data_IF_082289043023
#
_entry.id   IF_082289043023
#
_cell.length_a   1.000
_cell.length_b   1.000
_cell.length_c   1.000
_cell.angle_alpha   90.00
_cell.angle_beta   90.00
_cell.angle_gamma   90.00
#
_symmetry.space_group_name_H-M   'P 1'
#
loop_
_entity.id
_entity.type
_entity.pdbx_description
1 polymer ?
#
# COMPACT_ATOMS: atom_id res chain seq x y z
N UNK A 1 2.72 51.50 15.10
CA UNK A 1 3.38 50.21 14.59
C UNK A 1 4.57 50.59 13.38
N UNK A 2 5.43 50.05 13.47
CA UNK A 2 6.84 49.87 12.62
C UNK A 2 6.29 50.33 10.89
N UNK A 3 6.25 51.23 10.10
CA UNK A 3 6.20 51.50 8.83
C UNK A 3 7.12 50.92 8.18
N UNK A 4 8.42 50.60 8.33
CA UNK A 4 9.41 50.41 7.55
C UNK A 4 10.30 48.91 8.38
N UNK A 5 11.30 48.30 7.30
CA UNK A 5 12.01 47.73 7.81
C UNK A 5 13.46 48.75 7.32
N UNK A 6 14.02 48.96 8.31
CA UNK A 6 15.22 49.64 8.82
C UNK A 6 16.82 48.44 8.94
N UNK A 7 17.70 48.50 7.75
CA UNK A 7 18.91 48.00 7.63
C UNK A 7 19.63 49.08 7.82
N UNK A 8 20.69 49.04 8.58
CA UNK A 8 21.87 49.58 9.00
C UNK A 8 23.28 49.53 9.06
N UNK A 9 24.48 49.15 8.43
CA UNK A 9 25.38 48.94 8.15
C UNK A 9 25.50 47.70 8.21
N UNK A 10 24.76 47.36 6.62
CA UNK A 10 24.61 46.02 6.13
C UNK A 10 26.29 45.60 5.25
N UNK A 11 26.90 44.75 5.89
CA UNK A 11 27.97 44.63 4.96
C UNK A 11 28.48 42.89 4.84
N UNK A 12 27.69 42.31 4.54
CA UNK A 12 27.39 40.65 4.15
C UNK A 12 28.09 40.16 2.76
N UNK A 13 28.58 39.89 2.80
CA UNK A 13 29.83 39.38 1.64
C UNK A 13 30.76 40.79 1.08
N UNK A 14 29.92 41.60 -0.39
CA UNK A 14 30.56 42.84 -0.76
C UNK A 14 29.39 43.74 -0.51
N UNK A 15 29.16 43.80 0.57
CA UNK A 15 27.96 44.77 0.80
C UNK A 15 29.16 45.81 1.70
N UNK A 16 29.14 47.15 1.28
CA UNK A 16 29.82 48.25 1.67
C UNK A 16 29.19 49.32 2.81
N UNK A 17 28.64 48.29 4.11
CA UNK A 17 28.06 48.80 5.31
C UNK A 17 27.08 50.18 4.29
N UNK A 18 26.02 49.52 3.92
CA UNK A 18 25.01 49.90 3.66
C UNK A 18 23.75 50.19 4.45
N UNK A 19 23.05 51.45 4.38
CA UNK A 19 21.87 51.70 5.27
C UNK A 19 20.51 51.51 3.84
N UNK A 20 19.69 51.15 4.29
CA UNK A 20 18.11 51.16 3.33
C UNK A 20 17.35 51.29 4.30
N UNK A 21 16.29 51.95 4.05
CA UNK A 21 14.91 52.05 4.96
C UNK A 21 13.60 51.39 3.56
N UNK A 22 13.57 50.34 3.96
CA UNK A 22 12.02 49.27 3.06
C UNK A 22 10.52 49.50 3.54
N UNK A 23 9.84 49.64 2.70
CA UNK A 23 8.19 50.08 3.25
C UNK A 23 7.60 48.75 3.40
N UNK A 24 7.19 48.78 4.60
CA UNK A 24 6.32 47.28 5.31
C UNK A 24 4.88 47.45 4.18
N UNK A 25 4.82 46.17 3.81
CA UNK A 25 3.63 45.21 3.45
C UNK A 25 3.35 46.25 1.83
N UNK A 26 4.41 45.63 1.33
CA UNK A 26 4.72 46.53 -0.07
C UNK A 26 5.49 45.24 -0.70
N UNK A 27 5.13 45.00 -2.07
CA UNK A 27 5.91 44.20 -2.80
C UNK A 27 7.21 44.73 -3.12
N UNK A 28 8.32 44.30 -2.45
CA UNK A 28 9.77 45.07 -3.03
C UNK A 28 10.19 44.25 -3.66
N UNK A 29 11.16 45.00 -4.67
CA UNK A 29 11.56 44.45 -5.94
C UNK A 29 13.20 44.62 -5.70
N UNK A 30 14.61 43.95 -5.68
CA UNK A 30 15.57 44.28 -5.37
C UNK A 30 15.98 44.11 -7.10
N UNK A 31 16.57 45.28 -7.44
CA UNK A 31 17.41 45.04 -9.02
C UNK A 31 18.60 45.25 -9.25
N UNK A 32 19.44 44.87 -10.13
CA UNK A 32 21.17 45.38 -10.14
C UNK A 32 21.88 43.95 -10.60
N UNK A 33 22.83 44.79 -11.37
CA UNK A 33 23.86 43.48 -12.05
C UNK A 33 23.92 42.64 -11.46
N UNK A 34 24.39 41.09 -12.44
CA UNK A 34 24.87 39.76 -11.77
C UNK A 34 26.19 40.31 -10.52
N UNK A 35 26.06 39.75 -9.49
CA UNK A 35 27.13 39.92 -8.66
C UNK A 35 27.18 41.54 -7.74
N UNK A 36 25.89 42.10 -7.77
CA UNK A 36 26.03 43.62 -7.27
C UNK A 36 25.52 43.20 -5.90
N UNK A 37 25.27 42.44 -4.81
CA UNK A 37 25.13 42.29 -4.06
C UNK A 37 23.55 41.80 -3.85
N UNK A 38 22.82 41.36 -4.54
CA UNK A 38 21.03 41.43 -4.00
C UNK A 38 20.91 40.50 -2.94
N UNK A 39 21.14 39.40 -3.91
CA UNK A 39 21.62 38.27 -2.63
C UNK A 39 22.02 37.77 -1.66
N UNK A 40 23.04 39.11 -1.19
CA UNK A 40 23.64 39.51 -0.04
C UNK A 40 22.74 40.44 1.23
N UNK A 41 22.02 40.98 0.48
CA UNK A 41 21.12 41.73 1.12
C UNK A 41 19.59 41.32 0.98
N UNK A 42 19.69 40.22 0.51
CA UNK A 42 17.78 40.03 0.50
C UNK A 42 17.49 38.54 1.36
N UNK A 43 18.84 37.84 0.84
CA UNK A 43 18.72 36.41 1.86
C UNK A 43 20.00 36.79 2.79
N UNK A 44 21.08 36.63 2.60
CA UNK A 44 22.35 36.60 3.59
C UNK A 44 22.26 37.59 4.89
N UNK A 45 21.58 38.24 4.37
CA UNK A 45 21.25 39.52 5.60
C UNK A 45 19.17 39.72 5.81
N UNK A 46 18.97 40.07 5.49
CA UNK A 46 17.75 40.07 5.62
C UNK A 46 16.74 39.26 5.94
N UNK A 47 16.86 38.47 4.89
CA UNK A 47 16.02 36.95 5.26
C UNK A 47 16.43 35.80 6.70
N UNK A 48 18.27 35.94 6.45
CA UNK A 48 18.70 35.43 7.66
C UNK A 48 18.58 35.94 8.78
N UNK A 49 18.53 37.45 9.35
CA UNK A 49 18.96 37.71 10.44
C UNK A 49 16.93 37.36 10.97
N UNK A 50 15.70 37.93 10.09
CA UNK A 50 14.54 37.42 9.96
C UNK A 50 14.06 36.27 10.51
N UNK A 51 14.94 34.96 10.11
CA UNK A 51 14.37 34.18 10.33
C UNK A 51 15.26 33.07 11.40
N UNK A 52 16.49 33.91 12.02
CA UNK A 52 16.87 33.67 13.15
C UNK A 52 16.51 33.91 14.34
N UNK A 53 16.19 35.59 14.44
CA UNK A 53 15.13 35.98 15.28
C UNK A 53 13.86 35.40 15.91
N UNK A 54 13.41 34.83 14.53
CA UNK A 54 11.99 34.23 14.80
C UNK A 54 12.49 32.67 15.55
N UNK A 55 13.27 31.87 14.45
CA UNK A 55 13.75 30.99 15.61
C UNK A 55 14.68 30.70 16.72
N UNK A 56 15.31 31.81 17.16
CA UNK A 56 15.46 32.35 18.56
C UNK A 56 14.43 32.54 19.71
N UNK A 57 12.74 32.98 19.40
CA UNK A 57 12.03 32.57 19.87
C UNK A 57 11.39 31.70 20.02
N UNK A 58 11.47 30.39 19.20
CA UNK A 58 10.91 29.15 19.66
C UNK A 58 11.04 28.12 20.96
N UNK A 59 12.33 27.94 21.43
CA UNK A 59 12.57 27.46 22.44
C UNK A 59 14.10 28.01 23.12
N UNK A 60 14.39 27.83 24.37
CA UNK A 60 15.44 27.98 25.15
C UNK A 60 16.66 27.09 24.75
N UNK A 61 15.91 25.70 23.87
CA UNK A 61 16.81 24.95 23.71
C UNK A 61 17.65 25.66 22.08
N UNK A 62 16.65 25.73 21.17
CA UNK A 62 16.99 26.65 20.19
C UNK A 62 18.09 27.51 20.06
N UNK A 63 17.70 28.27 21.23
CA UNK A 63 18.91 29.75 21.34
C UNK A 63 20.52 28.68 21.39
N UNK A 64 20.67 27.91 21.69
CA UNK A 64 21.89 27.00 22.01
C UNK A 64 22.16 26.74 20.66
N UNK A 65 21.80 26.11 19.61
CA UNK A 65 22.28 25.84 18.45
C UNK A 65 22.43 26.97 17.12
N UNK A 66 21.40 28.16 17.79
CA UNK A 66 21.39 29.01 16.92
C UNK A 66 22.55 29.97 17.13
N UNK A 67 23.30 29.95 18.50
CA UNK A 67 24.71 30.58 18.65
C UNK A 67 25.81 30.35 18.08
N UNK A 68 25.76 28.73 17.93
CA UNK A 68 26.77 28.06 16.46
C UNK A 68 26.22 28.81 15.26
N UNK A 69 25.50 29.46 14.53
CA UNK A 69 25.30 29.86 13.57
C UNK A 69 26.14 31.32 13.76
N UNK A 70 26.53 31.93 12.18
CA UNK A 70 27.15 32.49 12.00
C UNK A 70 25.95 33.64 11.74
N UNK A 71 25.99 35.13 12.66
CA UNK A 71 25.20 36.19 12.57
C UNK A 71 25.64 36.89 11.49
N UNK A 72 24.89 37.40 10.51
CA UNK A 72 25.20 38.28 9.40
C UNK A 72 25.83 39.51 9.89
N UNK A 73 26.46 39.98 9.19
CA UNK A 73 27.23 41.38 9.36
C UNK A 73 26.70 42.41 9.08
N UNK A 74 25.78 42.91 10.01
CA UNK A 74 24.89 44.16 10.07
C UNK A 74 25.11 44.72 11.15
N UNK A 75 25.09 46.23 11.23
CA UNK A 75 25.11 46.62 12.72
C UNK A 75 23.68 46.96 13.56
N UNK A 76 22.60 47.19 12.70
CA UNK A 76 21.38 47.22 13.06
C UNK A 76 19.96 46.36 12.07
N UNK A 77 19.18 46.14 12.51
CA UNK A 77 17.94 45.52 11.89
C UNK A 77 17.11 45.85 12.89
N UNK A 78 15.85 46.53 11.89
CA UNK A 78 14.72 47.15 13.03
C UNK A 78 13.16 46.96 12.17
N UNK A 79 12.29 46.45 12.26
CA UNK A 79 10.74 46.32 11.72
C UNK A 79 10.89 45.00 10.88
N UNK A 80 11.79 44.11 11.37
CA UNK A 80 11.91 42.70 11.15
C UNK A 80 10.66 41.98 11.17
N UNK A 81 10.16 41.20 9.82
CA UNK A 81 8.98 40.17 10.51
C UNK A 81 9.81 39.21 10.18
N UNK A 82 9.00 37.99 11.12
CA UNK A 82 9.64 36.49 10.74
C UNK A 82 9.75 36.29 8.77
N UNK A 83 11.05 35.68 8.31
CA UNK A 83 11.14 35.87 6.79
C UNK A 83 11.12 34.34 6.51
N UNK A 84 10.68 34.10 5.24
CA UNK A 84 10.51 32.98 4.60
C UNK A 84 11.19 33.10 3.27
N UNK A 85 12.49 32.37 2.96
CA UNK A 85 12.84 32.21 1.50
C UNK A 85 11.83 31.32 0.83
N UNK A 86 11.90 31.89 -0.48
CA UNK A 86 11.06 30.80 -1.65
C UNK A 86 12.50 31.03 -2.85
N UNK A 87 13.51 29.49 -2.73
CA UNK A 87 14.47 29.95 -4.10
C UNK A 87 14.04 28.74 -4.95
N UNK A 88 14.87 28.71 -6.10
CA UNK A 88 14.91 27.65 -6.78
C UNK A 88 16.14 27.21 -6.44
N UNK A 89 16.12 26.82 -5.27
CA UNK A 89 17.26 25.49 -4.96
C UNK A 89 16.57 23.87 -5.34
N UNK A 90 17.29 23.16 -5.86
CA UNK A 90 16.84 21.52 -6.12
C UNK A 90 16.68 21.02 -5.26
N UNK A 91 14.93 21.13 -4.76
CA UNK A 91 14.73 20.29 -3.67
C UNK A 91 15.34 18.61 -3.75
N UNK A 92 15.28 18.37 -2.26
CA UNK A 92 15.94 16.65 -1.75
C UNK A 92 15.30 15.62 -3.00
N UNK A 93 16.28 15.26 -3.95
CA UNK A 93 16.26 13.95 -4.68
C UNK A 93 16.02 12.79 -4.05
N UNK A 94 15.01 12.96 -3.06
CA UNK A 94 14.72 11.59 -2.49
C UNK A 94 13.63 10.18 -3.26
N UNK A 95 13.57 9.64 -3.88
CA UNK A 95 12.57 8.93 -4.84
C UNK A 95 11.35 8.66 -4.01
N UNK A 96 10.51 8.89 -2.88
CA UNK A 96 9.67 8.50 -2.26
C UNK A 96 9.20 9.97 -1.68
N UNK A 97 10.12 10.98 -2.41
CA UNK A 97 9.08 12.21 -2.34
C UNK A 97 8.18 12.41 -3.77
N UNK A 98 7.28 13.18 -4.01
CA UNK A 98 6.39 13.16 -4.73
C UNK A 98 5.89 14.66 -5.35
N UNK A 99 5.54 14.79 -6.00
CA UNK A 99 4.57 16.37 -6.14
C UNK A 99 3.60 16.41 -4.67
N UNK A 100 2.68 15.70 -4.73
CA UNK A 100 1.68 15.51 -3.86
C UNK A 100 2.13 15.07 -2.22
N UNK A 101 3.76 15.04 -1.78
CA UNK A 101 3.62 14.66 -0.96
C UNK A 101 4.15 16.07 -0.24
N UNK A 102 5.29 16.45 -1.00
CA UNK A 102 5.77 18.23 -0.64
C UNK A 102 4.36 19.07 -0.52
N UNK A 103 3.28 18.91 -1.40
CA UNK A 103 2.47 19.66 -1.53
C UNK A 103 1.39 19.78 -0.30
N UNK A 104 1.34 18.40 0.63
CA UNK A 104 0.47 17.93 1.59
C UNK A 104 -0.89 17.56 1.02
N UNK A 105 -1.05 17.68 -0.46
CA UNK A 105 -2.21 16.57 -0.78
C UNK A 105 -2.64 15.49 -0.89
N UNK A 106 -1.61 14.76 -0.67
CA UNK A 106 -1.36 13.35 -0.68
C UNK A 106 -2.17 13.06 0.97
N UNK A 107 -1.46 14.04 1.81
CA UNK A 107 -1.99 14.01 3.11
C UNK A 107 -3.51 13.86 3.22
N UNK A 108 -4.39 14.52 2.66
CA UNK A 108 -5.63 15.15 2.92
C UNK A 108 -6.07 13.86 2.02
N UNK A 109 -5.86 13.18 0.43
CA UNK A 109 -5.87 12.16 -0.02
C UNK A 109 -6.22 10.94 0.47
N UNK A 110 -5.61 10.67 1.63
CA UNK A 110 -4.82 9.82 2.23
C UNK A 110 -6.46 9.77 3.47
N UNK A 111 -6.85 10.62 3.98
CA UNK A 111 -7.15 11.02 4.87
C UNK A 111 -9.18 10.93 4.29
N UNK A 112 -9.02 11.45 2.93
CA UNK A 112 -10.66 11.19 2.23
C UNK A 112 -11.08 9.52 2.03
N UNK A 113 -9.45 8.77 1.51
CA UNK A 113 -9.83 7.58 1.36
C UNK A 113 -10.40 6.82 2.75
N UNK A 114 -9.64 7.03 3.76
CA UNK A 114 -9.89 6.44 4.56
C UNK A 114 -11.14 6.56 5.45
N UNK A 115 -11.86 7.73 5.08
CA UNK A 115 -12.91 8.18 5.55
C UNK A 115 -14.15 7.95 5.13
N UNK A 116 -13.81 7.83 3.46
CA UNK A 116 -15.06 7.98 2.27
C UNK A 116 -14.94 6.81 1.38
N UNK A 117 -13.62 6.16 1.57
CA UNK A 117 -13.21 5.32 0.73
C UNK A 117 -14.46 4.16 1.09
N UNK A 118 -15.19 3.26 -0.11
CA UNK A 118 -15.46 1.95 0.15
C UNK A 118 -14.59 0.93 -0.22
N UNK A 119 -13.33 -0.19 0.34
CA UNK A 119 -13.02 -1.00 0.00
C UNK A 119 -13.86 -2.18 -1.05
N UNK A 120 -12.84 -3.21 -1.67
CA UNK A 120 -13.39 -4.02 -2.87
C UNK A 120 -12.28 -5.07 -2.75
N UNK A 121 -13.15 -6.24 -3.01
CA UNK A 121 -12.43 -6.93 -3.33
C UNK A 121 -11.08 -7.13 -4.26
N UNK A 122 -9.64 -7.03 -4.71
CA UNK A 122 -8.92 -7.59 -5.33
C UNK A 122 -9.38 -8.83 -6.44
N UNK A 123 -10.18 -9.77 -5.50
CA UNK A 123 -10.34 -11.28 -6.27
C UNK A 123 -11.87 -10.98 -7.10
N UNK A 124 -12.42 -10.45 -6.29
CA UNK A 124 -13.81 -10.89 -6.72
C UNK A 124 -14.60 -9.12 -7.32
N UNK A 125 -13.76 -7.58 -7.03
CA UNK A 125 -14.80 -6.57 -7.04
C UNK A 125 -16.15 -6.35 -6.30
N UNK A 126 -16.07 -7.08 -5.18
CA UNK A 126 -17.48 -6.80 -4.86
C UNK A 126 -17.02 -5.72 -3.56
N UNK A 127 -17.39 -5.05 -3.15
CA UNK A 127 -17.92 -4.06 -1.71
C UNK A 127 -17.04 -5.05 -0.37
N UNK A 128 -16.03 -4.40 0.47
CA UNK A 128 -15.88 -4.94 1.86
C UNK A 128 -16.62 -4.46 2.77
N UNK A 129 -17.66 -4.89 3.56
CA UNK A 129 -17.94 -4.36 4.30
C UNK A 129 -17.63 -4.82 6.00
N UNK A 130 -17.24 -4.02 6.86
CA UNK A 130 -17.33 -4.39 8.07
C UNK A 130 -18.24 -4.43 8.68
N UNK A 131 -18.85 -5.46 9.58
CA UNK A 131 -20.45 -5.56 9.98
C UNK A 131 -20.13 -5.26 11.80
N UNK A 132 -20.69 -4.86 12.36
CA UNK A 132 -20.97 -5.39 13.84
C UNK A 132 -21.55 -6.61 14.50
N UNK A 133 -21.56 -7.30 15.42
CA UNK A 133 -21.94 -8.36 15.97
C UNK A 133 -23.88 -7.96 15.86
N UNK A 134 -24.35 -6.79 15.76
CA UNK A 134 -25.62 -6.55 16.31
C UNK A 134 -26.09 -6.56 14.39
N UNK A 135 -25.61 -6.09 13.84
CA UNK A 135 -25.90 -5.94 12.32
C UNK A 135 -25.88 -7.17 11.71
N UNK A 136 -25.44 -7.94 12.35
CA UNK A 136 -25.29 -9.28 11.74
C UNK A 136 -26.39 -10.37 12.31
N UNK A 137 -26.67 -9.94 13.25
CA UNK A 137 -27.99 -10.59 14.41
C UNK A 137 -29.11 -9.68 13.61
N UNK A 138 -29.31 -8.87 13.30
CA UNK A 138 -30.16 -8.33 12.95
C UNK A 138 -30.55 -8.37 11.12
N UNK A 139 -29.34 -8.62 10.30
CA UNK A 139 -29.73 -9.23 8.87
C UNK A 139 -30.19 -11.02 9.21
N UNK A 140 -29.60 -11.59 10.28
CA UNK A 140 -30.44 -13.01 10.12
C UNK A 140 -31.54 -12.99 10.69
N UNK A 141 -32.00 -12.20 11.61
CA UNK A 141 -33.37 -12.01 12.13
C UNK A 141 -34.54 -11.94 11.27
N UNK A 142 -33.91 -11.41 10.51
CA UNK A 142 -34.91 -10.56 8.79
C UNK A 142 -34.85 -12.11 8.15
N UNK A 143 -34.47 -13.06 8.04
CA UNK A 143 -35.07 -14.30 7.11
C UNK A 143 -36.17 -14.39 7.61
N UNK A 144 -37.14 -15.30 6.90
CA UNK A 144 -38.85 -15.89 7.25
C UNK A 144 -38.47 -16.81 8.47
N UNK A 145 -39.44 -16.67 9.54
CA UNK A 145 -39.51 -17.03 10.63
C UNK A 145 -39.56 -18.78 10.26
N UNK A 146 -39.00 -19.53 10.63
CA UNK A 146 -38.52 -21.29 11.00
C UNK A 146 -37.95 -21.85 10.43
N UNK A 147 -36.93 -20.58 9.48
CA UNK A 147 -35.65 -20.87 8.84
C UNK A 147 -34.92 -21.57 9.71
N UNK A 148 -34.58 -22.46 9.20
CA UNK A 148 -32.93 -23.36 9.70
C UNK A 148 -32.09 -23.34 9.28
N UNK A 149 -31.11 -22.59 10.24
CA UNK A 149 -29.56 -22.69 9.38
C UNK A 149 -28.59 -23.24 10.62
N UNK A 150 -27.35 -23.11 9.89
CA UNK A 150 -26.17 -23.22 11.05
C UNK A 150 -25.08 -22.42 11.05
N UNK A 151 -24.55 -21.61 12.27
CA UNK A 151 -23.54 -20.80 12.18
C UNK A 151 -22.67 -21.36 12.38
N UNK A 152 -21.99 -20.93 11.69
CA UNK A 152 -20.62 -21.96 11.28
C UNK A 152 -19.05 -20.67 11.39
N UNK A 153 -17.78 -21.02 12.31
CA UNK A 153 -16.58 -20.70 11.65
C UNK A 153 -15.36 -21.15 10.98
N UNK A 154 -15.27 -20.46 9.64
CA UNK A 154 -14.26 -20.95 8.85
C UNK A 154 -12.91 -21.00 9.39
N UNK A 155 -12.65 -21.67 10.39
CA UNK A 155 -11.34 -21.99 10.95
C UNK A 155 -10.21 -22.75 9.95
N UNK A 156 -10.08 -22.75 9.10
CA UNK A 156 -8.79 -23.34 7.73
C UNK A 156 -9.75 -23.45 6.32
N UNK A 157 -9.24 -22.14 5.67
CA UNK A 157 -9.92 -22.20 4.27
C UNK A 157 -8.79 -22.76 3.26
N UNK A 158 -9.20 -23.31 2.02
CA UNK A 158 -8.36 -23.42 1.18
C UNK A 158 -6.43 -23.63 1.32
N UNK A 159 -6.15 -23.95 2.94
CA UNK A 159 -4.74 -24.10 3.38
C UNK A 159 -4.29 -25.50 3.24
N UNK A 160 -3.52 -26.30 3.05
CA UNK A 160 -2.84 -27.50 2.76
C UNK A 160 -2.25 -28.46 4.50
N UNK A 161 -2.34 -29.27 4.77
CA UNK A 161 -2.44 -29.60 6.32
C UNK A 161 -2.92 -30.42 6.48
N UNK A 162 -2.88 -31.20 8.20
CA UNK A 162 -3.27 -32.34 8.10
C UNK A 162 -4.41 -31.80 9.71
N UNK A 163 -4.32 -31.02 9.96
CA UNK A 163 -4.55 -30.68 10.83
C UNK A 163 -5.43 -31.30 12.31
N UNK A 164 -4.59 -32.21 12.80
CA UNK A 164 -5.00 -33.11 14.15
C UNK A 164 -4.93 -32.45 15.09
N UNK A 165 -3.60 -31.73 15.60
CA UNK A 165 -3.73 -30.73 16.80
C UNK A 165 -5.26 -29.81 17.41
N UNK A 166 -5.22 -29.41 15.95
CA UNK A 166 -6.48 -28.01 15.60
C UNK A 166 -7.97 -28.90 16.33
N UNK A 167 -7.88 -30.03 15.57
CA UNK A 167 -9.09 -30.61 15.51
C UNK A 167 -9.11 -31.08 17.43
N UNK A 168 -8.07 -31.82 17.72
CA UNK A 168 -8.31 -32.16 19.05
C UNK A 168 -8.52 -31.09 20.26
N UNK A 169 -7.69 -29.52 19.96
CA UNK A 169 -8.10 -28.63 20.68
C UNK A 169 -9.58 -28.03 20.48
N UNK A 170 -10.29 -27.68 19.25
CA UNK A 170 -11.77 -27.64 19.22
C UNK A 170 -12.32 -28.33 19.74
N UNK A 171 -12.00 -29.71 20.13
CA UNK A 171 -12.50 -30.88 20.95
C UNK A 171 -13.03 -30.66 22.34
N UNK A 172 -11.77 -30.14 23.13
CA UNK A 172 -11.13 -29.78 24.33
C UNK A 172 -11.87 -28.34 24.66
N UNK A 173 -12.34 -27.53 23.87
CA UNK A 173 -12.99 -26.52 23.77
C UNK A 173 -14.61 -26.74 23.67
N UNK A 174 -14.69 -28.04 23.73
CA UNK A 174 -16.98 -28.53 23.55
C UNK A 174 -17.08 -28.22 22.36
N UNK A 175 -16.60 -28.43 21.19
CA UNK A 175 -17.04 -28.52 19.73
C UNK A 175 -17.28 -29.85 19.49
N UNK A 176 -18.22 -30.17 19.03
CA UNK A 176 -18.78 -31.69 18.57
C UNK A 176 -18.49 -31.49 17.12
N UNK A 177 -19.21 -31.22 16.42
CA UNK A 177 -19.14 -31.23 14.78
C UNK A 177 -18.30 -30.44 14.22
N UNK A 178 -17.80 -30.81 13.20
CA UNK A 178 -17.04 -29.51 12.25
C UNK A 178 -17.51 -30.22 10.46
N UNK A 179 -17.74 -29.26 9.72
CA UNK A 179 -17.83 -29.23 8.70
C UNK A 179 -16.04 -29.73 7.74
N UNK A 180 -15.61 -30.74 6.74
CA UNK A 180 -14.41 -30.51 6.20
C UNK A 180 -15.17 -31.00 4.98
N UNK A 181 -14.37 -29.86 3.48
CA UNK A 181 -14.74 -30.36 2.27
C UNK A 181 -16.10 -30.33 2.34
N UNK A 182 -16.77 -29.89 2.43
CA UNK A 182 -18.56 -30.25 2.26
C UNK A 182 -19.23 -30.71 3.31
N UNK A 183 -18.29 -31.81 3.59
CA UNK A 183 -19.33 -33.02 4.45
C UNK A 183 -18.84 -32.48 5.97
N UNK A 184 -20.32 -32.86 7.06
CA UNK A 184 -20.18 -33.00 8.38
C UNK A 184 -20.23 -34.29 8.70
N UNK A 185 -18.54 -33.80 9.92
CA UNK A 185 -18.41 -35.15 10.81
C UNK A 185 -18.69 -34.61 11.92
N UNK A 186 -18.53 -35.78 13.00
CA UNK A 186 -18.40 -35.80 14.37
C UNK A 186 -16.92 -35.29 14.93
N UNK A 187 -16.44 -34.53 15.33
CA UNK A 187 -14.88 -33.88 15.64
C UNK A 187 -13.83 -35.88 16.02
N UNK A 188 -14.72 -36.43 16.50
CA UNK A 188 -14.34 -38.00 17.53
C UNK A 188 -13.77 -38.74 15.52
N UNK A 189 -15.30 -38.69 14.98
CA UNK A 189 -14.73 -39.40 13.77
C UNK A 189 -14.04 -38.93 12.62
N UNK A 190 -13.39 -37.33 12.62
CA UNK A 190 -12.67 -37.40 11.29
C UNK A 190 -12.02 -37.64 10.74
N UNK A 191 -11.87 -37.91 9.37
CA UNK A 191 -11.44 -38.51 8.29
C UNK A 191 -9.72 -38.08 8.52
N UNK A 192 -8.73 -38.54 8.42
CA UNK A 192 -7.45 -38.49 8.33
C UNK A 192 -7.40 -37.41 6.98
N UNK A 193 -6.90 -36.16 7.20
CA UNK A 193 -6.48 -35.08 6.40
C UNK A 193 -5.00 -35.37 5.47
N UNK A 194 -5.03 -35.31 4.10
CA UNK A 194 -3.63 -35.16 3.45
C UNK A 194 -3.09 -34.00 3.45
N UNK A 195 -1.60 -34.35 4.28
CA UNK A 195 -1.08 -32.80 4.32
C UNK A 195 -0.87 -32.26 3.12
N UNK A 196 -0.94 -33.05 2.17
CA UNK A 196 -0.34 -32.44 0.16
C UNK A 196 -1.81 -31.62 0.24
N UNK A 197 -2.69 -32.16 -0.09
CA UNK A 197 -4.20 -31.37 -0.67
C UNK A 197 -4.34 -30.37 0.77
N UNK A 198 -5.43 -29.46 -0.12
CA UNK A 198 -6.09 -28.01 0.61
C UNK A 198 -7.22 -28.89 1.00
N UNK A 199 -7.28 -28.52 2.15
CA UNK A 199 -8.49 -28.49 2.83
C UNK A 199 -9.20 -27.27 3.35
N UNK A 200 -10.92 -27.20 3.29
CA UNK A 200 -11.72 -26.16 4.11
C UNK A 200 -12.12 -27.30 5.19
N UNK A 201 -11.80 -26.17 6.59
CA UNK A 201 -12.67 -27.00 7.89
C UNK A 201 -13.42 -25.98 8.66
N UNK A 202 -14.77 -25.63 8.64
CA UNK A 202 -15.17 -25.18 9.01
C UNK A 202 -16.32 -25.39 10.66
N UNK A 203 -16.16 -24.78 12.12
CA UNK A 203 -16.76 -25.30 13.01
C UNK A 203 -17.91 -24.96 12.99
N UNK A 204 -18.71 -25.95 13.68
CA UNK A 204 -20.20 -25.44 13.53
C UNK A 204 -20.54 -25.28 15.12
N UNK A 205 -20.71 -24.08 15.36
CA UNK A 205 -21.19 -23.42 16.44
C UNK A 205 -22.38 -23.27 17.14
N UNK A 206 -23.36 -23.21 16.41
CA UNK A 206 -24.83 -23.26 16.78
C UNK A 206 -25.62 -23.86 15.87
N UNK A 207 -26.97 -24.61 16.08
CA UNK A 207 -27.63 -24.99 14.61
C UNK A 207 -28.99 -23.87 15.51
N UNK A 208 -29.45 -23.55 14.53
CA UNK A 208 -30.66 -22.20 14.97
C UNK A 208 -31.76 -22.67 13.78
N UNK A 209 -32.89 -22.03 14.46
CA UNK A 209 -34.26 -21.51 13.99
C UNK A 209 -34.24 -20.16 14.16
N UNK A 210 -34.91 -19.74 13.18
CA UNK A 210 -35.16 -18.36 13.16
C UNK A 210 -36.86 -17.95 13.91
N UNK A 211 -36.76 -17.65 14.73
CA UNK A 211 -37.68 -17.65 15.96
C UNK A 211 -37.66 -15.74 16.76
N UNK A 212 -38.78 -15.42 17.14
CA UNK A 212 -38.27 -13.87 18.10
C UNK A 212 -38.02 -14.60 19.25
N UNK A 213 -37.30 -13.64 19.64
CA UNK A 213 -36.64 -13.62 21.18
C UNK A 213 -34.97 -14.25 21.46
N UNK A 214 -34.68 -15.37 19.57
CA UNK A 214 -33.56 -15.87 19.74
C UNK A 214 -32.17 -14.69 19.93
N UNK A 215 -32.08 -13.45 19.63
CA UNK A 215 -31.25 -12.69 19.36
C UNK A 215 -30.07 -12.51 20.32
N UNK A 216 -30.42 -12.68 21.71
CA UNK A 216 -28.90 -12.60 22.59
C UNK A 216 -28.76 -14.04 22.28
N UNK A 217 -29.40 -15.00 21.98
CA UNK A 217 -28.48 -16.28 21.76
C UNK A 217 -28.07 -16.12 20.55
N UNK A 218 -27.84 -15.68 19.86
CA UNK A 218 -27.27 -15.52 17.99
C UNK A 218 -26.64 -14.42 18.16
N UNK A 219 -26.22 -13.69 19.21
CA UNK A 219 -25.13 -12.53 18.99
C UNK A 219 -24.47 -13.95 20.05
N UNK A 220 -24.64 -14.11 20.73
CA UNK A 220 -23.25 -14.88 21.62
C UNK A 220 -22.98 -16.44 21.12
N UNK A 221 -23.35 -16.47 19.92
CA UNK A 221 -23.24 -17.84 18.92
C UNK A 221 -21.95 -17.31 17.63
N UNK A 222 -22.25 -15.66 17.08
CA UNK A 222 -21.88 -14.95 16.78
C UNK A 222 -20.20 -14.61 17.12
N UNK A 223 -20.42 -13.56 18.70
CA UNK A 223 -19.34 -13.92 19.05
C UNK A 223 -17.95 -14.98 19.20
N UNK A 224 -19.19 -15.90 19.48
CA UNK A 224 -17.61 -17.51 19.83
C UNK A 224 -17.32 -17.91 18.27
N UNK A 225 -18.29 -17.17 17.07
CA UNK A 225 -18.01 -17.95 15.72
C UNK A 225 -16.13 -16.76 14.94
N UNK A 226 -16.79 -15.63 15.37
CA UNK A 226 -15.53 -14.49 15.24
C UNK A 226 -14.74 -14.70 15.91
N UNK A 227 -14.73 -14.50 16.92
CA UNK A 227 -13.62 -15.25 18.28
C UNK A 227 -12.52 -16.66 17.35
N UNK A 228 -13.48 -17.44 16.81
CA UNK A 228 -12.87 -19.16 16.92
C UNK A 228 -12.15 -18.72 14.96
N UNK A 229 -12.67 -17.47 14.07
CA UNK A 229 -12.23 -18.05 13.21
C UNK A 229 -11.61 -16.36 12.86
N UNK A 230 -10.79 -15.34 13.39
CA UNK A 230 -10.41 -14.11 13.01
C UNK A 230 -11.15 -13.06 12.37
N UNK A 231 -12.65 -13.20 13.03
CA UNK A 231 -13.89 -12.18 12.90
C UNK A 231 -14.79 -12.51 11.44
N UNK A 232 -14.42 -13.83 11.17
CA UNK A 232 -15.49 -14.33 10.14
C UNK A 232 -16.38 -15.06 10.65
N UNK A 233 -17.63 -15.42 9.91
CA UNK A 233 -19.17 -16.20 10.58
C UNK A 233 -19.49 -16.80 9.52
N UNK A 234 -20.03 -17.52 8.58
CA UNK A 234 -20.63 -18.28 7.91
C UNK A 234 -22.20 -19.08 8.37
N UNK A 235 -23.35 -18.36 7.52
CA UNK A 235 -24.68 -18.99 8.09
C UNK A 235 -25.07 -19.04 6.97
N UNK A 236 -25.03 -21.04 6.93
CA UNK A 236 -25.77 -21.77 6.11
C UNK A 236 -27.45 -22.16 6.01
N UNK A 237 -28.09 -22.14 5.57
CA UNK A 237 -29.62 -22.04 5.54
C UNK A 237 -29.61 -23.91 5.12
N UNK A 238 -30.62 -24.44 6.41
CA UNK A 238 -30.26 -25.64 5.67
C UNK A 238 -31.40 -26.38 4.55
N UNK A 239 -32.50 -25.71 4.33
CA UNK A 239 -33.77 -26.22 3.27
C UNK A 239 -33.71 -25.35 2.38
N UNK A 240 -33.60 -24.06 2.51
CA UNK A 240 -33.41 -23.26 1.33
C UNK A 240 -32.21 -22.39 0.68
N UNK A 241 -32.09 -22.20 -0.86
CA UNK A 241 -31.18 -20.79 -1.16
C UNK A 241 -31.39 -19.44 -0.48
N UNK A 242 -30.19 -18.49 -0.74
CA UNK A 242 -30.53 -17.07 -0.06
C UNK A 242 -31.10 -16.14 -1.26
N UNK A 243 -31.22 -16.93 -2.45
CA UNK A 243 -32.44 -16.20 -3.56
C UNK A 243 -33.88 -16.86 -3.13
N UNK A 244 -34.50 -17.71 -2.54
CA UNK A 244 -35.47 -18.38 -2.04
C UNK A 244 -35.88 -17.45 -1.32
N UNK A 245 -34.91 -17.60 -0.24
CA UNK A 245 -35.38 -16.91 1.64
C UNK A 245 -35.54 -15.62 1.42
N UNK A 246 -35.02 -14.97 0.28
CA UNK A 246 -35.18 -13.31 -0.05
C UNK A 246 -36.45 -13.17 -1.18
N UNK A 247 -36.58 -14.36 -1.89
CA UNK A 247 -37.80 -14.03 -2.98
C UNK A 247 -39.07 -14.47 -2.49
N UNK A 248 -39.87 -14.79 -0.94
CA UNK A 248 -40.37 -14.32 -0.64
C UNK A 248 -41.20 -13.54 0.01
N UNK A 249 -39.67 -12.18 0.26
CA UNK A 249 -40.11 -10.72 0.55
C UNK A 249 -40.73 -9.80 -0.21
N UNK A 250 -41.49 -10.69 -2.39
CA UNK A 250 -41.22 -9.81 -2.45
C UNK A 250 -43.33 -9.30 -2.66
N UNK A 251 -43.00 -8.49 -1.71
CA UNK A 251 -44.90 -7.58 -1.61
C UNK A 251 -44.64 -6.11 -1.34
N UNK A 252 -43.80 -5.29 -1.94
CA UNK A 252 -43.50 -4.26 -1.78
C UNK A 252 -41.88 -3.32 -2.22
N UNK A 253 -42.21 -2.19 -3.09
CA UNK A 253 -42.08 -1.76 -4.24
C UNK A 253 -40.19 -1.62 -4.69
N UNK A 254 -40.41 -1.66 -6.28
CA UNK A 254 -39.25 -1.43 -6.95
C UNK A 254 -38.13 -0.23 -6.12
N UNK A 255 -36.99 -0.33 -5.62
CA UNK A 255 -35.89 0.43 -4.97
C UNK A 255 -34.47 -0.37 -4.93
N UNK A 256 -34.29 -1.64 -5.07
CA UNK A 256 -33.12 -1.97 -4.31
C UNK A 256 -32.92 -3.37 -5.38
N UNK A 257 -32.42 -3.69 -6.90
CA UNK A 257 -32.16 -4.49 -7.21
C UNK A 257 -30.86 -4.72 -6.47
N UNK A 258 -30.80 -5.56 -5.55
CA UNK A 258 -29.87 -6.74 -5.32
C UNK A 258 -29.68 -7.63 -6.63
N UNK A 259 -28.11 -7.04 -6.83
CA UNK A 259 -27.96 -8.12 -8.22
C UNK A 259 -27.11 -9.76 -7.93
N UNK A 260 -28.79 -10.30 -8.52
CA UNK A 260 -28.40 -11.75 -8.41
C UNK A 260 -27.39 -11.70 -9.90
N UNK A 261 -26.11 -12.40 -9.46
CA UNK A 261 -25.52 -13.78 -10.08
C UNK A 261 -24.37 -13.90 -9.55
N UNK A 262 -24.32 -14.50 -8.18
CA UNK A 262 -22.95 -15.18 -8.30
C UNK A 262 -22.66 -16.46 -8.69
N UNK A 263 -22.69 -16.24 -10.06
CA UNK A 263 -22.15 -17.42 -10.84
C UNK A 263 -20.52 -17.51 -10.86
N UNK A 264 -19.50 -18.36 -10.53
CA UNK A 264 -18.60 -18.85 -10.48
C UNK A 264 -18.01 -18.45 -9.25
N UNK A 265 -17.85 -18.27 -7.57
CA UNK A 265 -17.53 -18.21 -6.38
C UNK A 265 -17.22 -19.21 -6.04
N UNK A 266 -17.59 -20.47 -6.29
CA UNK A 266 -17.19 -21.90 -5.35
C UNK A 266 -18.35 -21.80 -3.66
N UNK A 267 -18.73 -20.61 -3.76
CA UNK A 267 -19.42 -20.43 -1.96
C UNK A 267 -20.98 -21.81 -2.20
N UNK A 268 -21.72 -21.99 -1.46
CA UNK A 268 -22.93 -22.98 -1.88
C UNK A 268 -24.35 -21.84 -1.89
N UNK A 269 -24.90 -22.16 -2.60
CA UNK A 269 -25.96 -20.90 -2.93
C UNK A 269 -26.82 -20.42 -1.61
N UNK A 270 -27.13 -21.31 -0.75
CA UNK A 270 -27.63 -21.44 0.92
C UNK A 270 -26.90 -20.80 1.73
N UNK A 271 -25.52 -19.56 1.23
CA UNK A 271 -24.48 -18.96 2.32
C UNK A 271 -24.30 -17.90 2.30
N UNK A 272 -24.62 -17.24 3.79
CA UNK A 272 -24.28 -15.68 4.19
C UNK A 272 -22.92 -15.62 4.20
N UNK A 273 -22.30 -14.80 4.16
CA UNK A 273 -20.80 -14.30 5.11
C UNK A 273 -20.74 -12.80 5.89
N UNK A 274 -20.77 -13.23 6.91
CA UNK A 274 -20.53 -11.81 7.74
C UNK A 274 -19.45 -11.89 7.97
N UNK A 275 -19.02 -10.97 8.50
CA UNK A 275 -17.36 -9.95 8.71
C UNK A 275 -17.01 -9.16 9.66
N UNK A 276 -16.93 -9.17 10.92
CA UNK A 276 -16.28 -8.31 11.65
C UNK A 276 -15.20 -7.64 10.89
N UNK A 277 -14.29 -7.68 10.35
CA UNK A 277 -13.24 -7.05 9.91
C UNK A 277 -13.61 -6.86 8.53
N UNK A 278 -12.82 -6.17 7.63
CA UNK A 278 -12.78 -5.68 6.24
C UNK A 278 -12.64 -7.06 5.40
N UNK A 279 -13.43 -7.88 5.63
CA UNK A 279 -13.06 -9.70 4.60
C UNK A 279 -14.02 -9.70 3.65
N UNK A 280 -13.17 -10.02 2.33
CA UNK A 280 -13.93 -10.52 1.22
C UNK A 280 -14.49 -11.84 1.51
N UNK A 281 -15.94 -12.30 1.36
CA UNK A 281 -16.35 -13.23 2.01
C UNK A 281 -16.17 -14.59 1.18
N UNK A 282 -15.81 -14.07 0.38
CA UNK A 282 -15.47 -15.26 -1.09
C UNK A 282 -14.12 -16.01 -1.09
N UNK A 283 -13.06 -14.77 -1.18
CA UNK A 283 -11.27 -15.22 -1.58
C UNK A 283 -10.68 -15.24 -0.21
N UNK A 284 -11.13 -14.75 1.35
CA UNK A 284 -11.10 -15.11 2.12
C UNK A 284 -9.95 -13.66 2.40
N UNK A 285 -10.22 -12.85 1.40
CA UNK A 285 -8.98 -11.39 1.79
C UNK A 285 -9.24 -10.49 2.57
N UNK A 286 -8.42 -10.46 3.53
CA UNK A 286 -8.89 -9.33 4.73
C UNK A 286 -7.85 -8.16 4.68
N UNK A 287 -8.30 -6.74 4.31
CA UNK A 287 -7.89 -5.58 4.90
C UNK A 287 -7.57 -5.41 6.30
N UNK A 288 -6.59 -5.03 7.07
CA UNK A 288 -6.52 -4.38 7.99
C UNK A 288 -7.59 -3.40 8.56
N UNK A 289 -7.79 -2.06 10.00
CA UNK A 289 -8.32 -1.09 9.45
C UNK A 289 -8.15 -0.20 8.70
N UNK A 290 -9.21 0.39 7.86
CA UNK A 290 -9.31 1.65 7.19
C UNK A 290 -8.37 2.45 7.84
N UNK A 291 -7.38 3.01 7.94
CA UNK A 291 -6.50 4.42 8.50
C UNK A 291 -5.70 5.00 7.53
N UNK A 292 -5.51 6.24 7.64
CA UNK A 292 -5.08 6.95 6.56
C UNK A 292 -3.14 6.29 6.00
N UNK A 293 -2.80 5.79 7.44
CA UNK A 293 -1.57 5.09 7.31
C UNK A 293 -1.28 3.96 6.12
N UNK A 294 -2.72 3.59 5.96
CA UNK A 294 -2.70 2.35 4.80
C UNK A 294 -3.02 2.45 3.49
N UNK A 295 -3.04 3.96 3.13
CA UNK A 295 -2.74 4.62 2.18
C UNK A 295 -1.43 5.20 1.80
N UNK A 296 -0.80 5.13 2.84
CA UNK A 296 1.05 5.51 2.73
C UNK A 296 1.69 4.78 2.03
N UNK A 297 2.38 4.92 1.02
CA UNK A 297 3.48 4.22 0.32
C UNK A 297 5.11 4.66 1.32
N UNK A 298 4.78 5.47 2.11
CA UNK A 298 6.01 5.37 3.20
C UNK A 298 5.77 4.54 4.47
N UNK A 299 4.81 4.30 4.36
CA UNK A 299 4.56 3.20 5.61
C UNK A 299 4.40 1.84 5.28
N UNK A 300 5.34 0.72 5.93
CA UNK A 300 4.95 -0.54 6.01
C UNK A 300 3.99 -1.07 5.31
N UNK A 301 2.95 -0.78 5.65
CA UNK A 301 1.44 -1.11 5.70
C UNK A 301 0.29 -0.73 4.32
N UNK A 302 1.29 0.47 3.72
CA UNK A 302 0.57 1.03 2.64
C UNK A 302 1.68 0.85 1.73
N UNK A 303 2.97 0.68 1.73
CA UNK A 303 3.61 0.15 1.41
C UNK A 303 3.64 -1.03 0.38
N UNK A 304 3.84 -1.23 -1.42
CA UNK A 304 4.08 -2.52 -2.17
C UNK A 304 4.76 -3.12 -1.81
N UNK A 305 4.86 -4.60 -1.13
CA UNK A 305 5.76 -5.38 -0.73
C UNK A 305 6.63 -5.31 -1.79
N UNK A 306 6.19 -5.82 -3.35
CA UNK A 306 7.20 -5.53 -4.27
C UNK A 306 8.20 -4.57 -4.55
N UNK A 307 8.08 -3.55 -4.44
CA UNK A 307 9.29 -2.39 -4.51
C UNK A 307 9.30 -1.71 -3.17
N UNK A 308 8.70 -2.18 -2.04
CA UNK A 308 9.17 -1.26 -0.89
C UNK A 308 8.36 0.07 -0.64
N UNK A 309 7.42 0.36 -1.40
CA UNK A 309 6.30 1.77 -1.66
C UNK A 309 7.62 3.11 -2.65
N UNK A 310 8.68 2.12 -3.37
CA UNK A 310 9.15 3.49 -4.31
C UNK A 310 8.63 3.50 -5.38
N UNK A 311 7.57 2.08 -6.02
CA UNK A 311 6.93 2.25 -7.34
C UNK A 311 7.89 2.16 -8.95
N UNK A 312 8.79 1.86 -8.36
CA UNK A 312 10.17 1.86 -9.44
C UNK A 312 10.77 -0.01 -9.07
N UNK A 313 11.02 -0.52 -10.04
CA UNK A 313 12.00 -1.92 -9.83
C UNK A 313 13.21 -1.39 -11.28
N UNK A 314 14.26 -1.71 -10.37
CA UNK A 314 15.72 -1.85 -11.23
C UNK A 314 15.54 -2.99 -12.06
N UNK A 315 15.31 -2.93 -13.55
CA UNK A 315 15.88 -3.71 -14.43
C UNK A 315 16.85 -3.80 -15.34
N UNK A 316 17.29 -5.14 -15.65
CA UNK A 316 18.13 -4.82 -17.14
C UNK A 316 17.66 -4.55 -18.33
N UNK A 317 17.79 -3.50 -19.21
CA UNK A 317 17.22 -3.23 -20.37
C UNK A 317 18.32 -3.97 -21.78
N UNK A 318 17.41 -4.49 -22.20
CA UNK A 318 18.18 -5.21 -23.49
C UNK A 318 18.51 -3.84 -24.64
N UNK A 319 17.93 -3.32 -24.22
CA UNK A 319 18.43 -2.16 -25.51
C UNK A 319 19.66 -1.09 -24.85
N UNK A 320 19.99 -1.54 -23.47
CA UNK A 320 21.16 -0.67 -23.08
C UNK A 320 22.17 -1.55 -23.23
N UNK A 321 21.85 -3.13 -23.24
CA UNK A 321 23.09 -3.97 -23.01
C UNK A 321 23.67 -4.24 -24.19
N UNK A 322 22.47 -4.43 -25.62
CA UNK A 322 22.60 -3.80 -27.21
C UNK A 322 22.17 -2.94 -27.97
N UNK A 323 23.25 -1.95 -27.63
CA UNK A 323 22.67 -0.37 -28.04
C UNK A 323 22.30 -0.09 -29.81
N UNK A 324 23.44 -1.25 -30.46
CA UNK A 324 23.83 -1.12 -31.99
C UNK A 324 23.43 -2.61 -31.44
N UNK A 325 22.07 -3.08 -32.39
CA UNK A 325 21.90 -4.51 -33.29
C UNK A 325 22.77 -4.94 -34.33
N UNK A 326 23.17 -3.82 -35.12
CA UNK A 326 23.82 -4.07 -36.52
C UNK A 326 25.37 -4.26 -36.20
N UNK A 327 26.30 -4.73 -34.96
CA UNK A 327 27.31 -5.03 -34.49
C UNK A 327 27.29 -6.21 -34.49
N UNK A 328 28.06 -7.28 -34.87
CA UNK A 328 28.46 -8.59 -34.62
C UNK A 328 28.73 -8.87 -32.47
N UNK A 329 28.83 -10.03 -32.21
CA UNK A 329 29.19 -10.08 -31.04
C UNK A 329 30.57 -10.20 -31.16
N UNK A 330 31.32 -10.54 -31.66
CA UNK A 330 32.81 -10.29 -32.00
C UNK A 330 33.15 -8.86 -32.00
N UNK A 331 32.66 -7.82 -32.81
CA UNK A 331 32.59 -6.38 -32.81
C UNK A 331 31.87 -5.56 -31.75
N UNK A 332 31.55 -6.26 -30.39
CA UNK A 332 30.87 -5.86 -29.10
C UNK A 332 29.78 -5.33 -29.15
N UNK A 333 28.95 -5.87 -29.73
CA UNK A 333 27.91 -5.63 -29.65
C UNK A 333 26.87 -5.59 -28.33
N UNK A 334 27.39 -6.66 -27.11
CA UNK A 334 26.96 -6.72 -25.88
C UNK A 334 28.08 -5.80 -25.54
N UNK A 335 27.77 -4.62 -24.61
CA UNK A 335 27.95 -3.74 -24.73
C UNK A 335 29.08 -4.24 -22.75
N UNK A 336 28.27 -4.29 -22.31
CA UNK A 336 28.32 -4.76 -20.77
C UNK A 336 30.18 -5.49 -20.48
N UNK A 337 30.01 -6.48 -21.89
CA UNK A 337 30.97 -7.63 -21.98
C UNK A 337 31.98 -7.24 -23.00
N UNK A 338 31.65 -5.82 -23.55
CA UNK A 338 33.12 -5.30 -24.29
C UNK A 338 33.93 -4.34 -23.68
N UNK A 339 33.19 -3.72 -23.36
CA UNK A 339 33.27 -2.42 -22.62
C UNK A 339 34.76 -2.48 -21.00
N UNK A 340 34.74 -4.19 -20.65
CA UNK A 340 35.36 -4.10 -19.32
C UNK A 340 36.92 -3.54 -19.78
N UNK A 341 37.33 -2.70 -18.60
CA UNK A 341 38.85 -2.26 -18.60
C UNK A 341 39.82 -3.23 -17.58
N UNK A 342 40.40 -3.62 -18.12
CA UNK A 342 41.00 -3.91 -18.98
C UNK A 342 39.67 -4.91 -19.86
N UNK A 343 39.92 -5.14 -21.04
CA UNK A 343 39.09 -6.20 -21.88
C UNK A 343 39.25 -7.97 -21.57
N UNK A 344 38.39 -8.13 -20.68
CA UNK A 344 38.59 -9.56 -20.18
C UNK A 344 38.44 -10.65 -21.03
N UNK A 345 39.49 -11.33 -21.60
CA UNK A 345 39.39 -12.42 -22.30
C UNK A 345 37.95 -13.61 -22.33
N UNK A 346 37.85 -13.58 -21.05
CA UNK A 346 37.10 -14.54 -20.49
C UNK A 346 35.41 -14.61 -20.99
N UNK A 347 34.98 -13.60 -21.50
CA UNK A 347 33.51 -13.17 -21.81
C UNK A 347 33.39 -13.34 -23.36
N UNK A 348 35.02 -13.30 -24.08
CA UNK A 348 34.41 -13.49 -25.49
C UNK A 348 34.93 -15.50 -25.37
N UNK A 349 36.19 -15.44 -24.44
CA UNK A 349 35.76 -17.04 -24.88
C UNK A 349 34.25 -18.23 -24.35
N UNK A 350 33.41 -17.24 -23.77
CA UNK A 350 31.97 -17.99 -23.39
C UNK A 350 31.29 -17.77 -24.91
N UNK A 351 31.07 -16.35 -25.42
CA UNK A 351 30.89 -16.28 -26.41
C UNK A 351 31.33 -17.46 -27.33
N UNK A 352 32.55 -17.95 -27.48
CA UNK A 352 32.83 -18.68 -28.89
C UNK A 352 32.87 -20.10 -28.21
N UNK A 353 32.50 -20.32 -27.09
CA UNK A 353 32.07 -21.26 -26.34
C UNK A 353 30.67 -22.01 -26.40
N UNK A 354 29.52 -21.09 -26.29
CA UNK A 354 28.65 -20.98 -26.65
C UNK A 354 28.19 -20.97 -28.15
N UNK A 355 29.16 -20.13 -28.99
CA UNK A 355 28.40 -20.53 -30.76
C UNK A 355 29.15 -21.69 -31.07
N UNK A 356 29.91 -22.78 -30.45
CA UNK A 356 30.10 -24.12 -30.60
C UNK A 356 28.76 -25.05 -30.39
N UNK A 357 28.79 -25.11 -29.81
CA UNK A 357 27.58 -25.64 -28.96
C UNK A 357 25.98 -25.28 -29.64
N UNK A 358 25.70 -24.37 -29.94
CA UNK A 358 24.13 -23.62 -30.46
C UNK A 358 24.28 -23.08 -32.20
N UNK A 359 25.74 -23.65 -32.33
CA UNK A 359 25.72 -23.28 -33.74
C UNK A 359 25.49 -22.26 -34.70
N UNK A 360 25.77 -21.00 -33.77
CA UNK A 360 25.71 -19.87 -34.62
C UNK A 360 27.48 -19.16 -34.88
N UNK A 361 27.35 -17.73 -35.47
CA UNK A 361 28.69 -17.20 -35.94
C UNK A 361 28.62 -15.97 -34.75
N UNK A 362 29.94 -15.92 -34.38
CA UNK A 362 30.24 -14.52 -33.48
C UNK A 362 30.35 -13.59 -34.59
N UNK A 363 30.75 -13.15 -36.10
CA UNK A 363 30.56 -12.66 -37.05
C UNK A 363 29.11 -12.45 -36.97
N UNK A 364 28.19 -12.76 -37.19
CA UNK A 364 26.54 -12.38 -37.31
C UNK A 364 26.69 -11.03 -36.52
N UNK A 365 26.14 -9.97 -37.08
CA UNK A 365 25.20 -9.34 -36.33
C UNK A 365 23.69 -9.33 -35.66
N UNK A 366 23.96 -9.07 -34.42
CA UNK A 366 23.12 -9.23 -33.34
C UNK A 366 21.68 -9.43 -33.97
N UNK A 367 21.01 -8.12 -34.52
CA UNK A 367 19.74 -8.24 -35.15
C UNK A 367 19.42 -9.33 -35.83
N UNK A 368 20.77 -9.83 -36.83
CA UNK A 368 20.52 -11.34 -37.69
C UNK A 368 20.38 -12.67 -36.70
N UNK A 369 20.85 -12.66 -35.48
CA UNK A 369 20.98 -13.61 -34.71
C UNK A 369 19.45 -14.26 -34.67
N UNK A 370 19.64 -15.60 -34.77
CA UNK A 370 18.07 -16.02 -34.19
C UNK A 370 17.33 -15.93 -32.83
N UNK A 371 16.29 -15.64 -32.95
CA UNK A 371 15.32 -14.83 -31.41
C UNK A 371 16.05 -16.32 -30.06
N UNK A 372 16.08 -17.62 -30.64
CA UNK A 372 16.50 -18.28 -30.01
C UNK A 372 18.07 -18.35 -29.59
N UNK A 373 18.86 -17.91 -30.73
CA UNK A 373 20.24 -17.80 -29.81
C UNK A 373 20.54 -16.35 -28.94
N UNK A 374 19.46 -15.31 -29.41
CA UNK A 374 19.63 -13.94 -28.46
C UNK A 374 19.08 -14.40 -27.14
N UNK A 375 17.63 -15.55 -26.73
CA UNK A 375 17.90 -15.43 -25.36
C UNK A 375 18.59 -16.58 -25.13
N UNK A 376 19.39 -17.46 -25.58
CA UNK A 376 20.31 -18.31 -25.24
C UNK A 376 21.66 -17.42 -24.36
N UNK A 377 22.03 -16.49 -25.13
CA UNK A 377 22.58 -15.69 -24.42
C UNK A 377 22.76 -14.41 -23.72
N UNK A 378 21.27 -13.81 -23.43
CA UNK A 378 20.78 -13.17 -22.39
C UNK A 378 20.34 -13.79 -21.31
N UNK A 379 19.62 -15.10 -21.39
CA UNK A 379 19.13 -15.67 -20.40
C UNK A 379 19.38 -16.77 -19.70
N UNK A 380 20.57 -17.47 -20.78
CA UNK A 380 21.24 -18.86 -20.81
C UNK A 380 19.82 -20.01 -21.45
N UNK A 381 20.73 -20.81 -21.16
CA UNK A 381 19.67 -22.62 -21.44
C UNK A 381 19.59 -23.18 -20.48
N UNK A 382 17.47 -22.96 -20.11
CA UNK A 382 16.97 -23.53 -19.37
C UNK A 382 17.33 -25.13 -19.26
#
# INVERSE_FOLDING_TARGET
MLTHIKVKGAREHNLKGIDIDLPRDKLIVITGLSGSGKSSLAFDTIYAEGQRRYVESLSAYARQFLEMMQKPDVEHIEGLSPAISIEQKTTSRNPRSTVATVTEIYDYMRLLWARAGVPYSPATGLPITAQTVSQMVDRVMALPEKTRFYLLAPVVRGRKGEYRKELLEWQKAGFTRVRIDGEFYNIEETPKLDKKLKHDIEVVIDRLVVRDGMETRLADSFETALRLADGLAFVDLADTTTAEAMAERSSAPEGEKAQGKMKGTGLPDNRIVFSERFACPVSGFTIEEIAPRLFSFNAPQGACPACDGLGEKLHFDIQLIVPNPALSLKKGAIVPWAKSNPPSPYYMQVLGSLARQFEFSLDTPWQDLSEHHRDIILNGTQ
#
